data_IF_919352958752
#
_entry.id   IF_919352958752
#
_cell.length_a   1.000
_cell.length_b   1.000
_cell.length_c   1.000
_cell.angle_alpha   90.00
_cell.angle_beta   90.00
_cell.angle_gamma   90.00
#
_symmetry.space_group_name_H-M   'P 1'
#
loop_
_entity.id
_entity.type
_entity.pdbx_description
1 polymer ?
#
# COMPACT_ATOMS: atom_id res chain seq x y z
N UNK A 1 9.30 -8.07 -4.93
CA UNK A 1 7.96 -7.71 -4.43
C UNK A 1 8.13 -6.29 -4.89
N UNK A 2 6.76 -5.68 -5.03
CA UNK A 2 7.33 -4.33 -5.03
C UNK A 2 7.28 -3.10 -4.18
N UNK A 3 7.88 -2.38 -4.34
CA UNK A 3 7.93 -1.22 -2.54
C UNK A 3 7.35 -0.07 -3.43
N UNK A 4 6.64 0.48 -1.99
CA UNK A 4 6.31 1.75 -2.29
C UNK A 4 6.97 2.52 -2.30
N UNK A 5 6.29 3.82 -3.46
CA UNK A 5 6.98 4.62 -3.77
C UNK A 5 6.29 6.42 -3.60
N UNK A 6 7.33 6.63 -3.19
CA UNK A 6 6.69 8.48 -2.40
C UNK A 6 6.82 9.60 -3.39
N UNK A 7 5.84 10.80 -3.79
CA UNK A 7 5.98 11.55 -4.95
C UNK A 7 5.57 13.12 -3.48
N UNK A 8 6.80 13.51 -3.82
CA UNK A 8 6.48 15.10 -3.06
C UNK A 8 5.92 15.92 -4.11
N UNK A 9 4.92 16.65 -4.27
CA UNK A 9 4.47 17.56 -5.16
C UNK A 9 4.15 19.32 -4.26
N UNK A 10 3.78 20.11 -5.08
CA UNK A 10 3.27 20.74 -4.55
C UNK A 10 2.01 21.17 -3.66
N UNK A 11 2.07 21.04 -2.72
CA UNK A 11 0.71 21.28 -1.67
C UNK A 11 0.59 19.91 -1.10
N UNK A 12 1.48 19.10 -1.60
CA UNK A 12 1.07 17.57 -0.58
C UNK A 12 1.92 16.37 -1.10
N UNK A 13 1.53 14.70 -0.62
CA UNK A 13 2.53 14.11 -0.86
C UNK A 13 1.44 12.33 -1.71
N UNK A 14 2.17 12.10 -2.29
CA UNK A 14 1.42 10.95 -3.17
C UNK A 14 2.29 9.80 -2.40
N UNK A 15 1.74 8.44 -2.09
CA UNK A 15 1.76 7.01 -1.94
C UNK A 15 1.70 6.16 -2.88
N UNK A 16 2.34 5.19 -3.18
CA UNK A 16 2.09 4.56 -4.56
C UNK A 16 2.74 3.05 -4.35
N UNK A 17 2.08 1.85 -5.04
CA UNK A 17 2.56 0.99 -4.74
C UNK A 17 2.79 0.81 -6.73
N UNK A 18 3.75 0.33 -7.42
CA UNK A 18 4.12 0.19 -8.69
C UNK A 18 3.80 -1.02 -9.33
N UNK A 19 2.55 -1.48 -10.03
CA UNK A 19 1.88 -2.63 -10.49
C UNK A 19 0.76 -2.92 -9.52
N UNK A 20 0.40 -2.45 -9.04
CA UNK A 20 -1.32 -2.07 -8.07
C UNK A 20 -2.00 -1.02 -8.33
N UNK A 21 -3.44 -1.45 -8.01
CA UNK A 21 -4.12 -0.06 -8.18
C UNK A 21 -4.40 0.71 -6.73
N UNK A 22 -3.39 0.78 -6.18
CA UNK A 22 -3.49 1.56 -4.44
C UNK A 22 -2.26 2.48 -4.52
N UNK A 23 -2.99 3.47 -4.35
CA UNK A 23 -2.10 4.33 -4.11
C UNK A 23 -2.93 5.90 -3.35
N UNK A 24 -2.17 6.89 -2.32
CA UNK A 24 -2.90 7.29 -1.36
C UNK A 24 -2.48 8.52 -1.54
N UNK A 25 -2.91 9.83 -0.98
CA UNK A 25 -2.47 11.39 -0.98
C UNK A 25 -2.67 11.92 0.80
N UNK A 26 -1.85 12.99 0.60
CA UNK A 26 -2.25 13.46 1.72
C UNK A 26 -1.45 15.00 2.06
N UNK A 27 -2.01 15.24 2.65
CA UNK A 27 -1.12 17.04 2.98
C UNK A 27 0.45 16.61 3.49
N UNK A 28 0.41 16.10 4.44
CA UNK A 28 1.96 15.88 4.91
C UNK A 28 2.21 14.02 4.79
N UNK A 29 3.42 14.16 4.93
CA UNK A 29 4.04 12.88 4.65
C UNK A 29 3.40 11.76 5.87
N UNK A 30 2.90 12.22 6.69
CA UNK A 30 2.52 11.09 7.92
C UNK A 30 0.98 10.83 7.14
N UNK A 31 0.23 12.13 7.24
CA UNK A 31 -0.95 11.59 6.62
C UNK A 31 -1.17 10.79 5.07
N UNK A 32 0.14 10.75 4.13
CA UNK A 32 -0.11 10.00 2.80
C UNK A 32 -0.62 8.64 3.28
N UNK A 33 0.90 7.93 4.24
CA UNK A 33 1.10 6.89 5.02
C UNK A 33 -0.13 6.57 5.43
N UNK A 34 -0.53 7.31 6.40
CA UNK A 34 -1.92 6.35 7.29
C UNK A 34 -3.09 6.49 6.39
N UNK A 35 -3.20 7.10 4.93
CA UNK A 35 -4.13 7.13 4.02
C UNK A 35 -3.94 5.49 3.15
N UNK A 36 -2.19 5.18 3.02
CA UNK A 36 -2.04 4.40 2.38
C UNK A 36 -2.42 2.86 3.13
N UNK A 37 -1.80 3.14 4.61
CA UNK A 37 -2.25 1.98 5.41
C UNK A 37 -3.88 1.52 5.40
N UNK A 38 -4.21 2.41 5.03
CA UNK A 38 -6.01 2.04 5.57
C UNK A 38 -5.95 1.07 3.38
N UNK A 39 -5.84 2.00 2.49
CA UNK A 39 -5.90 1.29 0.86
C UNK A 39 -5.35 0.14 1.01
N UNK A 40 -4.28 -0.11 1.96
CA UNK A 40 -3.39 -1.41 1.57
C UNK A 40 -4.40 -2.51 2.28
N UNK A 41 -5.53 -1.74 3.61
CA UNK A 41 -6.13 -2.82 4.00
C UNK A 41 -7.24 -3.19 3.27
N UNK A 42 -7.65 -2.27 2.71
CA UNK A 42 -9.14 -2.41 1.09
C UNK A 42 -8.63 -3.69 0.51
N UNK A 43 -7.70 -3.15 -0.28
CA UNK A 43 -7.03 -4.10 -1.34
C UNK A 43 -6.95 -5.21 -0.94
N UNK A 44 -6.28 -5.58 0.21
CA UNK A 44 -6.29 -6.75 1.20
C UNK A 44 -8.06 -7.78 1.14
N UNK A 45 -8.31 -6.96 1.97
CA UNK A 45 -9.72 -7.10 1.78
C UNK A 45 -10.54 -7.63 0.25
N UNK A 46 -10.59 -6.60 -0.95
CA UNK A 46 -11.00 -6.95 -2.23
C UNK A 46 -10.22 -8.01 -2.33
N UNK A 47 -8.91 -8.77 -2.50
CA UNK A 47 -8.47 -9.43 -3.41
C UNK A 47 -8.69 -10.88 -2.56
N UNK A 48 -8.94 -11.09 -1.25
CA UNK A 48 -9.60 -12.07 -0.22
C UNK A 48 -10.86 -12.29 -1.33
N UNK A 49 -11.31 -11.02 -1.58
CA UNK A 49 -13.15 -11.95 -1.87
C UNK A 49 -13.16 -11.98 -3.06
N UNK A 50 -12.37 -10.90 -3.93
CA UNK A 50 -12.83 -10.48 -5.99
C UNK A 50 -11.76 -11.00 -6.36
N UNK A 51 -10.63 -11.02 -6.03
CA UNK A 51 -9.23 -10.74 -7.17
C UNK A 51 -8.35 -12.15 -6.64
N UNK A 52 -8.69 -13.60 -5.99
CA UNK A 52 -7.63 -14.52 -5.37
C UNK A 52 -8.04 -15.63 -6.84
N UNK A 53 -8.90 -15.18 -7.71
CA UNK A 53 -8.77 -16.19 -8.72
C UNK A 53 -8.53 -15.34 -9.99
N UNK A 54 -8.27 -13.86 -9.92
CA UNK A 54 -7.81 -13.40 -11.21
C UNK A 54 -6.50 -13.53 -11.31
N UNK A 55 -5.81 -14.14 -12.67
CA UNK A 55 -4.37 -13.99 -12.99
C UNK A 55 -3.61 -13.20 -12.62
N UNK A 56 -4.07 -11.88 -12.88
CA UNK A 56 -3.20 -10.92 -12.75
C UNK A 56 -2.99 -10.01 -11.37
N UNK A 57 -3.43 -10.69 -10.61
CA UNK A 57 -3.18 -10.54 -8.87
C UNK A 57 -2.89 -11.27 -8.14
N UNK A 58 -2.76 -12.46 -9.30
CA UNK A 58 -1.53 -13.69 -7.86
C UNK A 58 -0.32 -13.25 -7.78
N UNK A 59 0.48 -12.59 -8.27
CA UNK A 59 1.80 -11.92 -7.66
C UNK A 59 1.55 -11.07 -6.46
N UNK A 60 0.27 -10.46 -5.91
CA UNK A 60 -0.05 -9.79 -5.06
C UNK A 60 0.42 -10.65 -4.32
N UNK A 61 0.07 -12.10 -3.74
CA UNK A 61 -0.35 -12.61 -2.57
C UNK A 61 0.39 -12.38 -1.67
N UNK A 62 1.74 -12.24 -2.13
CA UNK A 62 2.97 -12.28 -0.99
C UNK A 62 2.47 -10.77 -0.11
N UNK A 63 2.06 -9.67 -0.82
CA UNK A 63 2.27 -8.74 -0.26
C UNK A 63 0.75 -8.71 0.60
N UNK A 64 -0.18 -9.28 0.13
CA UNK A 64 -1.24 -9.43 0.90
C UNK A 64 -1.13 -10.30 2.26
N UNK A 65 -0.48 -11.09 2.19
CA UNK A 65 -0.05 -11.89 3.61
C UNK A 65 0.61 -11.24 4.28
N UNK A 66 1.57 -10.24 3.81
CA UNK A 66 2.19 -8.82 5.02
C UNK A 66 1.40 -8.37 5.17
N UNK A 67 0.31 -7.74 4.44
CA UNK A 67 -0.68 -6.26 5.11
C UNK A 67 -1.44 -7.41 6.16
N UNK A 68 -2.05 -8.87 5.89
CA UNK A 68 -2.78 -9.40 6.87
C UNK A 68 -1.95 -9.78 8.15
N UNK A 69 -0.79 -10.49 8.03
CA UNK A 69 -0.45 -10.45 8.97
C UNK A 69 0.62 -9.47 10.29
N UNK A 70 0.61 -8.29 9.45
CA UNK A 70 1.04 -7.11 10.02
C UNK A 70 0.06 -6.15 10.45
N UNK A 71 0.40 -5.55 11.88
CA UNK A 71 -0.19 -4.61 12.04
C UNK A 71 -0.13 -3.33 11.92
N UNK A 72 -0.70 -2.07 11.76
CA UNK A 72 -0.68 -1.18 11.13
C UNK A 72 0.66 -0.30 11.44
N UNK A 73 1.42 -0.30 12.27
CA UNK A 73 2.83 0.16 12.91
C UNK A 73 3.49 -0.65 11.91
N UNK A 74 3.77 -1.75 11.42
CA UNK A 74 4.69 -2.43 10.75
C UNK A 74 4.56 -2.01 9.21
N UNK A 75 3.26 -2.25 9.17
CA UNK A 75 3.04 -1.26 7.67
C UNK A 75 3.48 -0.22 7.46
N UNK A 76 3.16 0.74 8.21
CA UNK A 76 3.55 1.77 8.60
C UNK A 76 5.58 1.94 8.32
N UNK A 77 6.29 1.20 9.36
CA UNK A 77 7.11 1.03 9.13
C UNK A 77 7.95 0.36 7.58
N UNK A 78 6.75 -0.43 7.06
CA UNK A 78 7.38 -1.31 5.52
C UNK A 78 7.43 0.03 4.87
N UNK A 79 6.62 0.92 4.77
CA UNK A 79 6.20 1.62 4.05
C UNK A 79 7.01 2.85 3.89
N UNK A 80 7.79 3.51 5.21
CA UNK A 80 8.60 4.49 5.46
C UNK A 80 10.05 4.26 4.78
N UNK A 81 10.17 2.74 5.11
CA UNK A 81 11.59 1.94 4.72
C UNK A 81 12.07 1.98 3.20
N UNK A 82 10.52 1.73 2.60
CA UNK A 82 10.25 1.43 1.55
C UNK A 82 10.60 2.81 0.86
N UNK A 83 10.58 3.87 0.79
CA UNK A 83 10.60 5.48 0.65
C UNK A 83 11.93 5.93 1.16
N UNK A 84 13.06 5.24 1.76
CA UNK A 84 14.60 5.59 1.63
C UNK A 84 15.44 5.56 0.94
#
# INVERSE_FOLDING_TARGET
>A
MSTAEVVSEAGGWSVFIPGLPVAADGATFDEAVTEMVAALREYADDWQDHLLGAPNHRASWGLVQLIRLSDDQRLRDWIVGAAR
#
